data_IF_613457682405
#
_entry.id   IF_613457682405
#
_cell.length_a   1.000
_cell.length_b   1.000
_cell.length_c   1.000
_cell.angle_alpha   90.00
_cell.angle_beta   90.00
_cell.angle_gamma   90.00
#
_symmetry.space_group_name_H-M   'P 1'
#
loop_
_entity.id
_entity.type
_entity.pdbx_description
1 polymer ?
#
# COMPACT_ATOMS: atom_id res chain seq x y z
N UNK A 1 -28.49 -34.73 6.70
CA UNK A 1 -28.45 -34.27 7.71
C UNK A 1 -28.45 -35.22 8.82
N UNK A 2 -27.35 -35.38 9.34
CA UNK A 2 -27.50 -36.26 10.48
C UNK A 2 -28.32 -35.79 12.15
N UNK A 3 -29.01 -36.37 12.52
CA UNK A 3 -29.84 -36.32 13.61
C UNK A 3 -29.15 -35.88 14.64
N UNK A 4 -27.64 -36.40 14.84
CA UNK A 4 -26.97 -35.51 15.73
C UNK A 4 -26.26 -34.47 15.55
N UNK A 5 -26.04 -33.94 14.15
CA UNK A 5 -25.51 -32.71 14.07
C UNK A 5 -26.81 -32.27 14.64
N UNK A 6 -28.14 -31.90 14.10
CA UNK A 6 -29.39 -31.01 14.31
C UNK A 6 -29.23 -31.09 15.75
N UNK A 7 -28.74 -31.47 16.57
CA UNK A 7 -28.81 -31.80 18.06
C UNK A 7 -27.58 -30.81 18.54
N UNK A 8 -26.83 -31.22 18.13
CA UNK A 8 -25.14 -30.05 18.28
C UNK A 8 -25.76 -28.83 17.78
N UNK A 9 -26.16 -28.50 16.58
CA UNK A 9 -26.36 -27.10 16.34
C UNK A 9 -27.63 -26.31 17.17
N UNK A 10 -28.71 -27.12 17.52
CA UNK A 10 -29.98 -26.64 18.61
C UNK A 10 -28.97 -26.25 19.82
N UNK A 11 -28.17 -26.96 20.61
CA UNK A 11 -27.18 -26.67 21.46
C UNK A 11 -27.08 -25.41 21.55
N UNK A 12 -25.93 -25.17 19.98
CA UNK A 12 -25.51 -24.30 20.25
C UNK A 12 -25.90 -22.61 20.41
N UNK A 13 -27.54 -22.76 19.44
CA UNK A 13 -28.41 -21.80 19.01
C UNK A 13 -28.58 -21.52 20.54
N UNK A 14 -29.22 -22.19 20.95
CA UNK A 14 -29.53 -22.29 22.69
C UNK A 14 -28.89 -21.67 23.52
N UNK A 15 -27.39 -22.34 23.76
CA UNK A 15 -26.39 -21.76 24.46
C UNK A 15 -25.87 -20.36 23.85
N UNK A 16 -25.79 -20.20 22.94
CA UNK A 16 -25.14 -18.87 22.13
C UNK A 16 -25.84 -18.04 20.96
N UNK A 17 -27.13 -17.35 21.27
CA UNK A 17 -28.25 -17.21 20.98
C UNK A 17 -27.39 -15.72 19.76
N UNK A 18 -26.89 -15.20 20.47
CA UNK A 18 -26.03 -13.47 20.11
C UNK A 18 -24.94 -14.01 18.95
N UNK A 19 -24.48 -14.95 19.14
CA UNK A 19 -23.04 -15.54 19.00
C UNK A 19 -22.85 -16.50 17.92
N UNK A 20 -23.80 -17.23 17.62
CA UNK A 20 -24.27 -18.37 16.61
C UNK A 20 -25.42 -18.28 15.55
N UNK A 21 -24.40 -17.92 14.61
CA UNK A 21 -25.48 -18.28 13.39
C UNK A 21 -25.51 -19.25 12.67
N UNK A 22 -26.23 -20.42 12.24
CA UNK A 22 -26.04 -21.07 11.59
C UNK A 22 -26.85 -20.47 10.12
N UNK A 23 -26.09 -20.95 8.97
CA UNK A 23 -26.11 -20.95 7.43
C UNK A 23 -26.46 -22.45 7.02
N UNK A 24 -27.73 -22.75 6.47
CA UNK A 24 -27.25 -23.83 5.39
C UNK A 24 -27.21 -23.43 4.39
N UNK A 25 -26.09 -23.98 3.39
CA UNK A 25 -26.09 -23.82 1.94
C UNK A 25 -26.57 -24.86 1.23
N UNK A 26 -26.98 -25.06 -0.07
CA UNK A 26 -27.39 -26.08 -0.91
C UNK A 26 -26.07 -26.44 -1.12
N UNK A 27 -26.21 -28.05 -1.54
CA UNK A 27 -25.46 -29.22 -2.14
C UNK A 27 -24.67 -28.40 -3.30
N UNK A 28 -25.53 -27.46 -4.14
CA UNK A 28 -25.18 -27.19 -5.25
C UNK A 28 -24.13 -25.66 -4.93
N UNK A 29 -24.42 -24.60 -4.07
CA UNK A 29 -23.52 -23.76 -3.67
C UNK A 29 -22.30 -24.00 -2.87
N UNK A 30 -22.36 -25.12 -1.73
CA UNK A 30 -21.30 -25.85 -1.50
C UNK A 30 -19.77 -26.41 -2.51
N UNK A 31 -20.62 -26.97 -3.72
CA UNK A 31 -19.81 -27.30 -4.64
C UNK A 31 -19.48 -26.24 -5.58
N UNK A 32 -19.83 -24.85 -5.83
CA UNK A 32 -19.82 -24.16 -6.51
C UNK A 32 -18.78 -23.11 -5.76
N UNK A 33 -19.03 -23.01 -4.70
CA UNK A 33 -17.74 -22.44 -3.19
C UNK A 33 -16.99 -23.54 -3.80
N UNK A 34 -16.64 -24.40 -3.43
CA UNK A 34 -15.49 -25.44 -3.69
C UNK A 34 -14.41 -25.01 -4.94
N UNK A 35 -15.46 -25.00 -5.70
CA UNK A 35 -14.38 -24.95 -7.25
C UNK A 35 -13.78 -23.35 -7.42
N UNK A 36 -14.67 -22.41 -6.76
CA UNK A 36 -14.35 -21.13 -7.06
C UNK A 36 -12.84 -21.07 -5.75
N UNK A 37 -13.20 -21.96 -4.86
CA UNK A 37 -11.38 -22.23 -3.99
C UNK A 37 -10.54 -23.09 -4.32
N UNK A 38 -11.31 -23.99 -5.26
CA UNK A 38 -9.99 -24.84 -5.97
C UNK A 38 -9.50 -24.10 -7.15
N UNK A 39 -10.18 -22.89 -7.84
CA UNK A 39 -9.56 -22.09 -8.90
C UNK A 39 -8.61 -21.15 -8.57
N UNK A 40 -9.25 -20.26 -7.50
CA UNK A 40 -8.17 -19.38 -6.32
C UNK A 40 -7.13 -19.99 -6.40
N UNK A 41 -7.00 -21.50 -5.61
CA UNK A 41 -5.65 -22.24 -5.59
C UNK A 41 -4.97 -22.57 -6.42
N UNK A 42 -5.20 -22.84 -7.82
CA UNK A 42 -4.89 -23.32 -9.36
C UNK A 42 -3.92 -22.58 -10.10
N UNK A 43 -4.23 -20.79 -9.18
CA UNK A 43 -3.37 -19.86 -9.83
C UNK A 43 -2.41 -19.18 -8.56
N UNK A 44 -2.71 -19.68 -7.20
CA UNK A 44 -2.24 -19.03 -6.11
C UNK A 44 -1.93 -20.02 -5.07
N UNK A 45 -0.88 -20.91 -5.69
CA UNK A 45 -0.46 -21.83 -4.92
C UNK A 45 1.22 -21.08 -4.75
N UNK A 46 1.07 -20.25 -3.16
CA UNK A 46 2.69 -19.32 -3.22
C UNK A 46 3.44 -20.39 -3.55
N UNK A 47 4.09 -20.86 -4.77
CA UNK A 47 5.26 -20.97 -5.09
C UNK A 47 6.59 -20.48 -4.61
N UNK A 48 6.59 -20.03 -3.32
CA UNK A 48 7.78 -19.68 -2.68
C UNK A 48 8.81 -20.13 -2.98
N UNK A 49 9.25 -18.98 -4.01
CA UNK A 49 10.89 -18.83 -5.40
C UNK A 49 11.43 -19.93 -3.86
N UNK A 50 12.21 -21.05 -4.85
CA UNK A 50 13.07 -21.99 -4.17
C UNK A 50 12.43 -22.89 -2.88
N UNK A 51 11.42 -23.11 -2.99
CA UNK A 51 10.66 -23.92 -1.83
C UNK A 51 10.40 -25.22 -2.76
N UNK A 52 10.13 -25.10 -3.55
CA UNK A 52 10.42 -26.68 -4.81
C UNK A 52 11.72 -27.37 -5.14
N UNK A 53 12.54 -26.28 -5.54
CA UNK A 53 14.35 -26.76 -5.42
C UNK A 53 14.61 -27.21 -3.97
N UNK A 54 14.46 -26.84 -2.82
CA UNK A 54 14.83 -27.02 -1.40
C UNK A 54 14.05 -28.90 -1.39
N UNK A 55 13.01 -29.09 -1.91
CA UNK A 55 12.29 -30.41 -1.56
C UNK A 55 12.68 -31.17 -2.03
N UNK A 56 13.33 -30.82 -3.75
CA UNK A 56 14.23 -31.97 -4.21
C UNK A 56 15.40 -31.86 -3.76
N UNK A 57 16.22 -30.86 -3.30
CA UNK A 57 17.23 -31.67 -2.89
C UNK A 57 17.22 -31.96 -1.40
N UNK A 58 16.32 -31.57 -0.57
CA UNK A 58 16.09 -32.29 0.76
C UNK A 58 15.73 -34.22 -0.19
N UNK A 59 14.88 -34.45 -0.75
CA UNK A 59 14.62 -35.49 -1.30
C UNK A 59 15.81 -36.33 -1.90
N UNK A 60 16.90 -35.47 -2.36
CA UNK A 60 17.48 -36.12 -3.30
C UNK A 60 19.08 -36.62 -1.93
N UNK A 61 19.09 -35.44 -1.09
CA UNK A 61 20.11 -35.67 -0.23
C UNK A 61 19.54 -37.28 1.15
N UNK A 62 17.94 -36.81 0.90
CA UNK A 62 17.43 -38.50 1.73
C UNK A 62 17.77 -39.78 1.24
N UNK A 63 17.44 -39.85 -0.36
CA UNK A 63 17.48 -40.57 -1.22
C UNK A 63 19.03 -40.74 -0.96
N UNK A 64 20.37 -40.05 -1.05
CA UNK A 64 21.61 -40.05 -1.57
C UNK A 64 22.45 -40.86 0.08
N UNK A 65 21.16 -40.29 1.20
CA UNK A 65 21.68 -41.04 2.60
C UNK A 65 21.06 -42.07 2.85
N UNK A 66 20.07 -42.67 2.28
CA UNK A 66 19.36 -43.79 2.04
C UNK A 66 20.06 -45.43 1.14
N UNK A 67 20.91 -44.36 -0.12
CA UNK A 67 21.72 -45.23 -0.73
C UNK A 67 23.27 -45.21 -0.05
N UNK A 68 23.54 -44.32 0.94
CA UNK A 68 25.00 -44.49 1.14
C UNK A 68 25.44 -45.60 1.34
N UNK A 69 25.98 -46.69 1.02
CA UNK A 69 26.61 -48.34 1.91
C UNK A 69 26.74 -47.82 3.19
N UNK A 70 26.25 -48.49 3.80
CA UNK A 70 26.83 -48.56 5.69
C UNK A 70 27.71 -48.97 5.62
N UNK A 71 29.37 -48.54 5.23
CA UNK A 71 30.52 -48.69 5.46
C UNK A 71 30.85 -49.10 6.86
N UNK A 72 30.65 -50.33 6.98
CA UNK A 72 31.21 -50.44 8.68
C UNK A 72 33.21 -50.35 8.20
N UNK A 73 33.08 -50.74 9.32
CA UNK A 73 35.09 -50.56 9.58
C UNK A 73 35.56 -51.83 8.91
N UNK A 74 35.77 -51.57 8.15
CA UNK A 74 36.63 -52.36 6.91
C UNK A 74 38.31 -52.64 7.73
N UNK A 75 38.49 -53.21 8.39
CA UNK A 75 39.59 -53.72 9.14
C UNK A 75 40.52 -54.10 7.70
N UNK A 76 41.31 -53.54 7.65
CA UNK A 76 42.97 -53.45 6.58
C UNK A 76 42.67 -54.81 5.72
N UNK A 77 43.69 -54.50 4.78
CA UNK A 77 43.96 -54.92 3.56
C UNK A 77 44.80 -54.90 2.66
N UNK A 78 46.22 -55.02 2.42
CA UNK A 78 47.52 -54.69 1.47
C UNK A 78 46.46 -54.65 0.12
N UNK A 79 47.06 -53.86 -0.49
CA UNK A 79 47.32 -53.92 -2.21
C UNK A 79 48.33 -52.54 -2.77
N UNK A 80 49.46 -53.56 -2.96
CA UNK A 80 49.89 -52.54 -4.62
C UNK A 80 49.45 -52.80 -5.73
N UNK A 81 49.42 -51.69 -6.39
CA UNK A 81 49.03 -51.76 -7.46
C UNK A 81 49.94 -50.34 -8.31
N UNK A 82 50.46 -50.43 -8.59
CA UNK A 82 51.09 -49.60 -9.83
C UNK A 82 50.29 -49.48 -10.85
N UNK A 83 49.58 -48.39 -11.57
CA UNK A 83 49.68 -48.13 -13.33
C UNK A 83 49.68 -46.66 -13.34
N UNK A 84 50.87 -46.50 -14.17
CA UNK A 84 51.55 -45.41 -14.70
C UNK A 84 50.90 -44.88 -15.86
N UNK A 85 50.52 -43.28 -15.45
CA UNK A 85 50.22 -42.23 -16.89
C UNK A 85 50.50 -40.64 -16.63
N UNK A 86 50.59 -40.17 -17.45
CA UNK A 86 51.66 -38.82 -18.20
C UNK A 86 51.95 -38.16 -17.41
N UNK A 87 53.02 -37.55 -17.45
CA UNK A 87 53.67 -35.75 -16.89
C UNK A 87 53.09 -34.96 -18.10
N UNK A 88 51.85 -34.29 -17.19
CA UNK A 88 52.03 -33.05 -18.13
C UNK A 88 52.95 -31.77 -17.28
N UNK A 89 53.27 -30.38 -18.23
CA UNK A 89 54.94 -29.83 -17.47
C UNK A 89 54.34 -29.02 -16.52
N UNK A 90 55.70 -29.13 -15.85
CA UNK A 90 56.30 -28.26 -14.61
C UNK A 90 55.61 -27.47 -14.61
N UNK A 91 54.21 -26.66 -13.54
CA UNK A 91 54.07 -25.79 -12.62
C UNK A 91 55.05 -25.56 -11.61
N UNK A 92 55.51 -23.93 -11.84
CA UNK A 92 56.39 -23.64 -10.55
C UNK A 92 55.76 -23.47 -9.27
N UNK A 93 56.31 -24.21 -8.48
CA UNK A 93 55.72 -24.13 -6.82
C UNK A 93 55.77 -22.75 -6.25
N UNK A 94 54.72 -21.91 -6.69
CA UNK A 94 54.49 -20.82 -5.58
C UNK A 94 53.87 -21.57 -4.35
N UNK A 95 55.00 -21.60 -3.27
CA UNK A 95 54.98 -21.99 -2.20
C UNK A 95 54.07 -20.91 -1.62
N UNK A 96 52.31 -20.84 -1.54
CA UNK A 96 51.38 -20.57 -0.56
C UNK A 96 51.70 -20.98 0.41
N UNK A 97 52.86 -19.84 0.94
CA UNK A 97 52.83 -20.16 2.48
C UNK A 97 51.57 -20.27 3.55
N UNK A 98 51.05 -21.28 3.68
CA UNK A 98 50.08 -21.25 4.15
C UNK A 98 50.27 -20.84 5.71
N UNK A 99 50.46 -20.08 6.50
CA UNK A 99 50.66 -19.66 7.85
C UNK A 99 49.79 -20.13 8.25
N UNK A 100 50.50 -21.29 9.21
CA UNK A 100 49.76 -22.11 10.21
C UNK A 100 48.92 -21.33 11.03
N UNK A 101 47.88 -21.13 11.23
CA UNK A 101 47.28 -19.99 12.67
C UNK A 101 47.20 -21.21 13.20
N UNK A 102 48.23 -20.79 14.33
CA UNK A 102 48.12 -21.36 15.92
C UNK A 102 47.05 -22.01 15.94
N UNK A 103 47.20 -22.98 17.50
CA UNK A 103 46.15 -23.26 17.69
C UNK A 103 45.29 -22.80 18.45
N UNK A 104 46.45 -21.82 19.35
CA UNK A 104 46.09 -20.81 20.19
C UNK A 104 45.12 -20.17 20.12
N UNK A 105 46.00 -19.86 18.40
CA UNK A 105 44.96 -18.64 18.05
C UNK A 105 43.18 -18.61 17.49
N UNK A 106 43.12 -19.97 16.84
CA UNK A 106 42.35 -21.01 16.60
C UNK A 106 41.09 -21.12 17.80
N UNK A 107 41.49 -21.24 18.98
CA UNK A 107 41.06 -21.69 19.73
C UNK A 107 40.18 -20.10 20.74
N UNK A 108 40.94 -19.28 20.65
CA UNK A 108 40.68 -17.88 21.05
C UNK A 108 39.61 -16.91 19.42
N UNK A 109 39.77 -17.47 18.62
CA UNK A 109 38.52 -16.64 18.01
C UNK A 109 37.71 -17.86 17.75
N UNK A 110 37.50 -18.96 18.07
CA UNK A 110 36.45 -19.55 18.75
C UNK A 110 35.62 -19.15 19.99
N UNK A 111 36.38 -19.30 20.98
CA UNK A 111 35.99 -18.12 22.39
C UNK A 111 35.28 -17.20 21.79
N UNK A 112 35.68 -15.99 21.30
CA UNK A 112 35.37 -14.34 21.05
C UNK A 112 34.25 -14.93 20.37
N UNK A 113 33.64 -15.34 19.19
CA UNK A 113 32.81 -16.09 18.48
C UNK A 113 31.64 -17.06 19.39
N UNK A 114 31.90 -17.48 20.44
CA UNK A 114 31.01 -17.97 21.36
C UNK A 114 30.58 -16.95 22.24
N UNK A 115 31.62 -15.90 22.75
CA UNK A 115 30.87 -14.81 23.48
C UNK A 115 30.15 -13.76 22.63
N UNK A 116 30.35 -13.81 21.34
CA UNK A 116 29.89 -12.98 20.58
C UNK A 116 28.32 -13.46 19.98
N UNK A 117 28.00 -14.75 20.24
CA UNK A 117 26.92 -15.67 19.93
C UNK A 117 25.97 -15.62 21.29
N UNK A 118 26.62 -15.43 22.55
CA UNK A 118 25.74 -15.40 23.44
C UNK A 118 25.70 -14.00 23.91
N UNK A 119 26.36 -13.13 23.98
CA UNK A 119 25.70 -11.70 23.87
C UNK A 119 24.80 -11.26 22.78
N UNK A 120 24.34 -11.57 21.33
CA UNK A 120 23.47 -11.59 20.60
C UNK A 120 22.50 -12.45 21.00
N UNK A 121 22.43 -13.55 21.30
CA UNK A 121 21.43 -13.87 21.97
C UNK A 121 20.18 -13.51 23.90
N UNK A 122 21.77 -12.75 23.95
CA UNK A 122 20.64 -12.04 25.44
C UNK A 122 20.25 -10.42 24.91
N UNK A 123 21.06 -9.98 23.65
CA UNK A 123 20.05 -9.10 22.99
C UNK A 123 18.70 -9.10 22.31
N UNK A 124 18.90 -10.47 21.58
CA UNK A 124 17.76 -10.78 21.32
C UNK A 124 16.49 -11.00 22.61
N UNK A 125 16.98 -11.55 23.65
CA UNK A 125 15.72 -11.61 24.78
C UNK A 125 15.30 -10.34 25.23
N UNK A 126 16.54 -9.06 24.94
CA UNK A 126 15.68 -7.95 25.68
C UNK A 126 14.80 -7.32 24.08
N UNK A 127 15.15 -7.57 23.19
CA UNK A 127 14.29 -7.09 21.96
C UNK A 127 13.07 -7.95 21.73
N UNK A 128 12.77 -8.99 22.14
CA UNK A 128 12.25 -10.00 22.34
C UNK A 128 11.21 -9.26 23.22
N UNK A 129 11.42 -8.81 24.48
CA UNK A 129 10.52 -8.02 25.41
C UNK A 129 10.29 -6.39 24.86
N UNK A 130 10.70 -5.73 24.44
CA UNK A 130 11.21 -4.17 24.21
C UNK A 130 9.67 -4.41 22.52
N UNK A 131 9.70 -5.59 21.63
CA UNK A 131 8.45 -6.38 20.78
C UNK A 131 7.12 -6.20 21.95
N UNK A 132 7.17 -7.21 22.44
CA UNK A 132 5.63 -7.50 23.03
C UNK A 132 5.45 -6.32 23.97
N UNK A 133 6.20 -5.23 24.60
CA UNK A 133 5.90 -4.00 24.98
C UNK A 133 5.37 -3.18 23.68
N UNK A 134 5.91 -2.88 22.97
CA UNK A 134 5.18 -1.94 21.59
C UNK A 134 3.93 -2.45 21.22
N UNK A 135 3.74 -4.02 20.79
CA UNK A 135 2.55 -4.86 20.43
C UNK A 135 1.15 -4.67 21.50
N UNK A 136 1.85 -4.72 22.64
CA UNK A 136 0.56 -4.67 23.42
C UNK A 136 0.07 -2.96 23.50
N UNK A 137 1.01 -2.14 23.59
CA UNK A 137 0.73 -0.71 23.42
C UNK A 137 -0.22 -0.17 22.34
N UNK A 138 0.21 -0.87 21.62
CA UNK A 138 -0.31 -1.08 20.00
C UNK A 138 -2.16 -1.13 19.80
N UNK A 139 -1.84 -2.41 20.90
CA UNK A 139 -3.17 -3.17 20.99
C UNK A 139 -4.04 -2.60 21.71
N UNK A 140 -3.68 -2.16 22.59
CA UNK A 140 -4.44 -1.41 23.79
C UNK A 140 -4.89 -0.22 23.14
N UNK A 141 -3.99 0.71 22.46
CA UNK A 141 -4.65 1.97 21.87
C UNK A 141 -5.51 1.55 20.52
N UNK A 142 -5.44 0.63 20.03
CA UNK A 142 -6.31 0.24 18.90
C UNK A 142 -7.75 -0.14 19.41
N UNK A 143 -7.92 -0.65 20.48
CA UNK A 143 -8.82 -1.66 21.36
C UNK A 143 -9.81 0.01 21.93
N UNK A 144 -8.83 1.15 22.37
CA UNK A 144 -9.28 2.29 23.20
C UNK A 144 -10.14 2.89 22.09
N UNK A 145 -9.36 3.24 20.97
CA UNK A 145 -10.05 3.80 19.94
C UNK A 145 -11.41 3.08 18.77
N UNK A 146 -10.96 2.04 18.99
CA UNK A 146 -12.43 1.29 18.48
C UNK A 146 -13.21 1.50 19.70
N UNK A 147 -13.19 1.39 20.68
CA UNK A 147 -14.64 1.24 22.41
C UNK A 147 -14.91 2.92 21.77
N UNK A 148 -14.37 4.40 22.18
CA UNK A 148 -14.58 5.10 21.84
C UNK A 148 -15.10 5.72 21.26
N UNK A 149 -14.71 5.18 19.69
CA UNK A 149 -15.55 4.83 18.47
C UNK A 149 -17.19 4.60 18.54
N UNK A 150 -17.10 3.46 18.60
CA UNK A 150 -18.89 2.54 19.26
C UNK A 150 -19.25 2.97 20.40
N UNK A 151 -18.93 4.01 21.08
CA UNK A 151 -19.47 5.20 21.99
C UNK A 151 -19.96 6.08 21.52
N UNK A 152 -19.48 6.47 20.12
CA UNK A 152 -19.87 8.13 20.24
C UNK A 152 -18.49 9.24 20.85
N UNK A 153 -17.98 8.64 21.59
CA UNK A 153 -17.02 9.58 22.42
C UNK A 153 -15.91 10.12 21.63
N UNK A 154 -15.87 11.33 21.29
CA UNK A 154 -14.55 12.16 20.75
C UNK A 154 -13.29 11.92 21.57
N UNK A 155 -12.29 11.71 20.52
CA UNK A 155 -11.40 11.01 21.08
C UNK A 155 -10.28 12.93 20.64
N UNK A 156 -9.35 12.76 21.71
CA UNK A 156 -8.59 13.96 21.75
C UNK A 156 -7.89 13.87 20.40
N UNK A 157 -7.69 14.20 19.78
CA UNK A 157 -7.02 14.00 18.34
C UNK A 157 -5.12 14.61 18.39
N UNK A 158 -4.75 15.44 19.54
CA UNK A 158 -3.53 15.45 19.45
C UNK A 158 -2.64 14.34 20.07
N UNK A 159 -3.50 13.84 21.26
CA UNK A 159 -2.85 12.97 21.97
C UNK A 159 -2.95 11.19 21.21
N UNK A 160 -4.32 11.64 20.19
CA UNK A 160 -4.27 10.09 19.01
C UNK A 160 -2.78 10.35 18.36
N UNK A 161 -2.33 11.56 17.98
CA UNK A 161 -1.75 11.51 16.98
C UNK A 161 -0.36 11.32 17.51
N UNK A 162 0.29 12.06 19.23
CA UNK A 162 0.98 12.11 19.45
C UNK A 162 1.86 10.33 19.86
N UNK A 163 0.48 9.35 20.34
CA UNK A 163 0.24 8.53 20.64
C UNK A 163 0.78 7.41 18.90
N UNK A 164 0.12 7.98 18.02
CA UNK A 164 0.46 7.27 17.06
C UNK A 164 1.92 7.43 16.48
N UNK A 165 2.38 8.76 16.25
CA UNK A 165 3.91 9.30 16.04
C UNK A 165 4.85 8.17 17.13
N UNK A 166 4.24 8.34 18.53
CA UNK A 166 5.06 7.27 19.24
C UNK A 166 5.34 5.70 19.29
N UNK A 167 4.02 5.13 18.69
CA UNK A 167 3.88 4.08 19.08
C UNK A 167 4.93 3.88 17.08
N UNK A 168 4.88 4.67 16.13
CA UNK A 168 5.40 4.53 14.98
C UNK A 168 6.88 4.35 14.79
N UNK A 169 7.43 5.03 15.95
CA UNK A 169 8.59 5.56 15.92
C UNK A 169 9.25 4.16 16.86
N UNK A 170 8.71 3.96 17.91
CA UNK A 170 9.38 2.37 18.59
C UNK A 170 8.99 1.54 17.66
N UNK A 171 7.95 0.74 16.70
CA UNK A 171 8.07 0.00 16.02
C UNK A 171 9.25 0.24 15.10
N UNK A 172 9.85 0.88 14.53
CA UNK A 172 10.78 1.42 13.44
C UNK A 172 12.31 1.36 13.93
N UNK A 173 12.56 1.74 15.72
CA UNK A 173 13.10 0.97 16.18
C UNK A 173 13.45 -0.05 16.86
N UNK A 174 12.18 -1.16 16.52
CA UNK A 174 12.31 -2.39 16.61
C UNK A 174 12.83 -2.61 15.75
N UNK A 175 12.57 -2.65 14.12
CA UNK A 175 12.91 -3.19 13.05
C UNK A 175 14.46 -2.78 13.04
N UNK A 176 15.00 -1.91 13.51
CA UNK A 176 16.70 -1.63 13.59
C UNK A 176 17.35 -2.37 14.46
N UNK A 177 17.02 -2.84 15.19
CA UNK A 177 17.11 -3.46 16.18
C UNK A 177 17.32 -4.96 15.65
N UNK A 178 16.05 -5.27 15.23
CA UNK A 178 15.62 -6.80 14.60
C UNK A 178 16.77 -7.03 13.84
N UNK A 179 16.85 -6.22 12.66
CA UNK A 179 18.11 -5.61 11.52
C UNK A 179 19.69 -6.27 12.11
N UNK A 180 20.09 -4.79 13.24
CA UNK A 180 20.91 -5.26 14.05
C UNK A 180 21.70 -6.20 14.59
N UNK A 181 20.33 -7.03 15.00
CA UNK A 181 20.67 -8.29 15.65
C UNK A 181 21.32 -9.83 14.86
N UNK A 182 20.00 -9.14 13.71
CA UNK A 182 20.63 -10.55 13.18
C UNK A 182 21.80 -10.79 11.99
N UNK A 183 22.51 -9.30 11.89
CA UNK A 183 23.71 -9.30 10.94
C UNK A 183 24.64 -9.61 12.60
N UNK A 184 24.47 -9.14 13.46
CA UNK A 184 25.33 -9.77 14.41
C UNK A 184 25.69 -11.25 14.72
N UNK A 185 24.26 -11.76 14.74
CA UNK A 185 23.77 -13.64 14.85
C UNK A 185 24.41 -13.78 13.60
N UNK A 186 24.37 -13.45 12.13
CA UNK A 186 25.27 -14.10 11.12
C UNK A 186 26.61 -14.09 11.14
N UNK A 187 26.91 -12.81 11.75
CA UNK A 187 28.67 -12.85 11.22
C UNK A 187 29.64 -13.37 13.21
N UNK A 188 28.79 -13.55 13.77
CA UNK A 188 28.89 -14.86 15.06
C UNK A 188 28.80 -16.43 14.61
N UNK A 189 28.13 -16.34 13.64
CA UNK A 189 27.81 -17.44 13.09
C UNK A 189 28.90 -17.98 11.67
N UNK A 190 29.82 -16.95 11.54
CA UNK A 190 30.40 -16.98 10.37
C UNK A 190 30.12 -17.01 9.35
N UNK A 191 29.01 -16.15 8.79
CA UNK A 191 28.32 -15.81 7.98
C UNK A 191 29.10 -14.82 6.93
N UNK A 192 29.51 -15.04 6.34
CA UNK A 192 30.05 -13.78 5.16
C UNK A 192 28.99 -12.51 4.53
N UNK A 193 29.95 -11.23 4.50
CA UNK A 193 29.19 -10.30 4.32
C UNK A 193 28.12 -10.34 3.18
N UNK A 194 28.53 -10.33 2.23
CA UNK A 194 27.77 -11.08 1.16
C UNK A 194 26.28 -12.33 1.11
N UNK A 195 27.05 -12.88 1.77
CA UNK A 195 25.55 -14.25 2.35
C UNK A 195 24.96 -13.54 3.50
N UNK A 196 25.15 -12.30 4.36
CA UNK A 196 24.29 -11.49 5.43
C UNK A 196 23.40 -10.92 4.20
N UNK A 197 23.97 -10.34 3.54
CA UNK A 197 23.20 -9.30 2.22
C UNK A 197 22.49 -9.59 1.65
N UNK A 198 22.83 -11.27 1.07
CA UNK A 198 21.59 -11.98 0.22
C UNK A 198 20.42 -12.36 1.37
N UNK A 199 20.67 -12.66 2.52
CA UNK A 199 19.85 -13.50 3.29
C UNK A 199 18.87 -12.31 3.99
N UNK A 200 19.34 -10.85 3.59
CA UNK A 200 18.63 -9.76 4.31
C UNK A 200 16.96 -9.44 4.29
N UNK A 201 17.11 -9.74 2.81
CA UNK A 201 15.47 -9.56 2.06
C UNK A 201 14.09 -10.78 2.91
N UNK A 202 15.36 -11.69 2.83
CA UNK A 202 14.06 -13.06 3.18
C UNK A 202 13.61 -13.38 4.70
N UNK A 203 14.47 -12.72 5.57
CA UNK A 203 14.82 -12.19 7.05
C UNK A 203 13.94 -11.09 7.34
N UNK A 204 14.01 -10.05 6.22
CA UNK A 204 13.06 -9.00 6.85
C UNK A 204 11.29 -9.20 6.20
N UNK A 205 11.33 -10.27 5.14
CA UNK A 205 9.70 -10.45 4.73
C UNK A 205 9.34 -11.04 5.93
N UNK A 206 9.82 -12.23 6.43
CA UNK A 206 9.51 -13.11 7.49
C UNK A 206 9.31 -12.40 8.97
N UNK A 207 10.05 -11.04 9.09
CA UNK A 207 9.69 -10.37 10.28
C UNK A 207 8.52 -9.60 10.04
N UNK A 208 8.32 -9.24 8.56
CA UNK A 208 6.70 -8.05 8.54
C UNK A 208 6.15 -9.05 8.76
N UNK A 209 5.86 -10.22 7.78
CA UNK A 209 4.55 -11.17 8.15
C UNK A 209 4.24 -11.52 9.29
N UNK A 210 5.13 -11.64 10.27
CA UNK A 210 4.86 -11.71 12.03
C UNK A 210 4.43 -10.23 13.13
N UNK A 211 4.83 -9.72 12.34
CA UNK A 211 4.17 -8.09 12.47
C UNK A 211 2.68 -7.67 11.77
N UNK A 212 2.39 -8.08 10.54
CA UNK A 212 1.30 -7.96 10.38
C UNK A 212 0.07 -7.15 10.75
N UNK A 213 -0.49 -7.93 11.86
CA UNK A 213 -1.48 -7.59 12.59
C UNK A 213 -1.15 -6.56 13.55
N UNK A 214 0.23 -6.44 13.76
CA UNK A 214 0.50 -5.01 14.61
C UNK A 214 0.53 -3.93 13.64
N UNK A 215 0.89 -3.88 12.81
CA UNK A 215 1.03 -2.87 11.23
C UNK A 215 -0.10 -2.39 11.28
N UNK A 216 -1.38 -3.87 10.98
CA UNK A 216 -2.51 -3.26 10.39
C UNK A 216 -3.36 -2.39 11.97
N UNK A 217 -2.79 -2.76 13.42
CA UNK A 217 -3.34 -2.52 14.46
C UNK A 217 -3.23 -0.60 14.79
N UNK A 218 -1.71 -0.44 14.09
CA UNK A 218 -1.31 0.59 13.72
C UNK A 218 -1.90 1.42 13.15
N UNK A 219 -1.89 1.27 11.48
CA UNK A 219 -3.24 1.99 10.66
C UNK A 219 -4.11 1.66 11.07
N UNK A 220 -4.90 1.41 12.09
CA UNK A 220 -6.19 1.84 12.28
C UNK A 220 -6.23 3.20 13.15
N UNK A 221 -5.58 2.64 14.23
CA UNK A 221 -5.36 4.56 14.87
C UNK A 221 -4.97 5.34 14.04
N UNK A 222 -3.73 5.44 12.83
CA UNK A 222 -3.74 6.16 11.96
C UNK A 222 -4.80 6.78 10.95
N UNK A 223 -5.70 5.98 10.76
CA UNK A 223 -6.68 5.86 10.19
C UNK A 223 -7.44 7.15 10.83
N UNK A 224 -7.95 6.89 12.41
CA UNK A 224 -8.46 7.32 13.27
C UNK A 224 -8.04 8.81 13.14
N UNK A 225 -6.69 9.74 13.17
CA UNK A 225 -5.92 10.19 13.12
C UNK A 225 -6.58 11.28 11.71
N UNK A 226 -6.42 10.05 10.76
CA UNK A 226 -6.36 10.76 9.77
C UNK A 226 -8.07 11.72 9.63
N UNK A 227 -8.84 10.92 9.83
CA UNK A 227 -10.48 11.07 9.69
C UNK A 227 -10.32 12.34 10.80
N UNK A 228 -10.12 12.79 12.27
CA UNK A 228 -10.30 13.68 12.77
C UNK A 228 -9.29 14.86 12.37
N UNK A 229 -8.29 14.78 11.58
CA UNK A 229 -7.57 16.09 10.49
C UNK A 229 -8.47 16.53 9.72
N UNK A 230 -8.92 15.32 8.57
CA UNK A 230 -10.32 15.55 7.81
C UNK A 230 -11.35 16.51 8.00
N UNK A 231 -12.23 16.06 9.53
CA UNK A 231 -12.99 17.20 10.23
C UNK A 231 -12.76 17.88 10.37
N UNK A 232 -11.24 18.50 11.08
CA UNK A 232 -11.01 19.43 11.00
C UNK A 232 -10.76 20.46 10.00
N UNK A 233 -10.29 19.83 9.28
CA UNK A 233 -9.91 20.78 7.75
C UNK A 233 -11.21 20.87 6.88
N UNK A 234 -12.46 20.33 7.21
CA UNK A 234 -13.71 20.28 5.98
C UNK A 234 -14.70 20.91 7.14
N UNK A 235 -14.85 21.12 8.42
CA UNK A 235 -15.91 21.60 9.25
C UNK A 235 -16.49 23.07 8.48
N UNK A 236 -15.20 24.05 8.56
CA UNK A 236 -15.28 25.51 8.32
C UNK A 236 -15.82 25.47 7.01
N UNK A 237 -15.26 24.55 5.65
CA UNK A 237 -15.43 24.75 4.65
C UNK A 237 -16.96 23.95 4.56
N UNK A 238 -17.48 22.92 5.55
CA UNK A 238 -19.02 22.53 5.47
C UNK A 238 -19.93 23.14 5.87
N UNK A 239 -19.32 24.66 6.71
CA UNK A 239 -20.70 25.30 7.72
C UNK A 239 -20.83 26.35 6.34
N UNK A 240 -19.81 26.90 5.91
CA UNK A 240 -19.90 28.03 4.64
C UNK A 240 -20.56 27.06 3.44
N UNK A 241 -20.50 25.85 3.06
CA UNK A 241 -21.72 25.22 1.95
C UNK A 241 -22.91 25.21 2.64
N UNK A 242 -22.88 24.80 4.09
CA UNK A 242 -24.85 25.00 4.26
C UNK A 242 -25.11 25.95 4.02
N UNK A 243 -24.39 26.85 4.69
CA UNK A 243 -24.76 28.53 4.40
C UNK A 243 -25.25 28.50 2.78
N UNK A 244 -24.22 28.46 2.12
CA UNK A 244 -24.38 29.06 0.55
C UNK A 244 -25.58 27.91 -0.05
N UNK A 245 -25.72 26.54 0.49
CA UNK A 245 -26.66 25.82 -0.33
C UNK A 245 -28.10 26.38 0.52
N UNK A 246 -28.38 27.18 1.62
CA UNK A 246 -29.57 27.42 2.21
C UNK A 246 -29.52 28.66 1.35
N UNK A 247 -28.91 29.44 0.84
CA UNK A 247 -28.83 30.87 0.33
C UNK A 247 -29.68 30.43 -1.02
N UNK A 248 -29.07 29.53 -1.67
CA UNK A 248 -29.28 28.88 -3.40
C UNK A 248 -30.88 28.87 -3.55
N UNK A 249 -31.48 27.80 -2.12
CA UNK A 249 -32.60 27.06 -1.89
C UNK A 249 -33.59 27.92 -1.70
N UNK A 250 -32.91 29.44 -1.00
CA UNK A 250 -33.96 30.49 -1.15
C UNK A 250 -33.99 31.58 -2.32
N UNK A 251 -33.06 31.57 -2.92
CA UNK A 251 -33.38 31.67 -3.98
C UNK A 251 -34.33 31.66 -4.83
N UNK A 252 -34.06 30.34 -5.22
CA UNK A 252 -35.04 29.64 -5.69
C UNK A 252 -36.39 29.23 -5.53
N UNK A 253 -36.27 29.26 -4.51
CA UNK A 253 -37.99 29.95 -3.83
C UNK A 253 -38.32 31.19 -3.73
N UNK A 254 -37.84 32.06 -3.56
CA UNK A 254 -37.97 33.48 -3.86
C UNK A 254 -38.54 33.71 -5.28
N UNK A 255 -37.72 33.14 -6.34
CA UNK A 255 -37.97 33.24 -8.03
C UNK A 255 -39.57 32.97 -8.23
N UNK A 256 -39.94 32.34 -7.63
CA UNK A 256 -41.70 31.85 -8.14
C UNK A 256 -42.56 32.45 -7.34
N UNK A 257 -43.32 33.48 -8.25
CA UNK A 257 -44.77 34.24 -7.52
C UNK A 257 -45.72 32.86 -7.38
N UNK A 258 -45.70 31.87 -7.98
CA UNK A 258 -46.77 31.10 -7.71
C UNK A 258 -46.06 29.56 -7.06
N UNK A 259 -46.85 28.70 -6.38
CA UNK A 259 -46.66 27.50 -5.73
C UNK A 259 -47.10 26.30 -7.28
N UNK A 260 -46.21 25.96 -7.84
CA UNK A 260 -46.38 25.27 -9.24
C UNK A 260 -45.84 23.75 -9.31
N UNK A 261 -46.31 22.68 -9.27
CA UNK A 261 -45.00 21.55 -9.49
C UNK A 261 -43.52 21.17 -10.06
N UNK A 262 -43.26 22.08 -11.06
CA UNK A 262 -41.81 22.20 -11.38
C UNK A 262 -41.82 23.52 -10.47
N UNK A 263 -41.94 24.19 -9.81
CA UNK A 263 -41.13 24.83 -8.77
C UNK A 263 -40.67 23.83 -7.93
N UNK A 264 -41.59 23.19 -7.10
CA UNK A 264 -41.14 22.11 -5.95
C UNK A 264 -40.18 21.48 -7.08
N UNK A 265 -40.09 20.89 -8.11
CA UNK A 265 -39.23 20.33 -8.32
C UNK A 265 -37.67 20.84 -8.49
N UNK A 266 -37.80 22.29 -8.97
CA UNK A 266 -36.40 22.82 -9.19
C UNK A 266 -36.22 23.23 -7.68
N UNK A 267 -36.85 23.64 -6.33
CA UNK A 267 -36.49 23.54 -5.14
C UNK A 267 -35.63 22.11 -4.64
N UNK A 268 -36.51 21.18 -5.15
CA UNK A 268 -35.51 19.98 -4.44
C UNK A 268 -34.38 19.84 -5.51
N UNK A 269 -34.31 20.09 -7.00
CA UNK A 269 -32.64 19.98 -7.56
C UNK A 269 -32.03 21.27 -6.45
N UNK A 270 -32.43 22.49 -6.28
CA UNK A 270 -31.39 22.91 -5.48
C UNK A 270 -30.59 22.84 -4.26
N UNK A 271 -31.82 21.87 -3.38
CA UNK A 271 -31.46 21.06 -2.26
C UNK A 271 -30.90 20.27 -2.67
N UNK A 272 -30.74 18.96 -3.51
CA UNK A 272 -29.78 17.90 -4.03
C UNK A 272 -28.07 19.01 -4.31
N UNK A 273 -28.55 19.58 -5.38
CA UNK A 273 -27.20 20.68 -5.42
C UNK A 273 -26.46 21.47 -4.26
N UNK A 274 -27.17 21.80 -3.24
CA UNK A 274 -26.70 21.81 -2.23
C UNK A 274 -26.08 21.06 -1.44
N UNK A 275 -26.43 19.89 -1.10
CA UNK A 275 -26.07 19.08 -0.28
C UNK A 275 -24.98 18.45 -0.83
N UNK A 276 -24.25 18.70 -2.58
CA UNK A 276 -23.47 17.83 -3.11
C UNK A 276 -22.43 18.91 -2.69
N UNK A 277 -22.30 20.13 -2.52
CA UNK A 277 -21.45 21.43 -1.44
C UNK A 277 -20.88 20.71 -0.10
N UNK A 278 -21.46 20.23 0.59
CA UNK A 278 -21.07 19.40 1.94
C UNK A 278 -20.50 17.82 1.41
N UNK A 279 -19.24 18.09 2.18
CA UNK A 279 -18.52 16.90 2.18
C UNK A 279 -18.15 15.54 3.06
N UNK A 280 -18.83 15.09 3.24
CA UNK A 280 -18.24 13.64 4.04
C UNK A 280 -16.86 13.19 4.81
N UNK A 281 -16.89 13.63 6.09
CA UNK A 281 -15.63 13.56 6.42
C UNK A 281 -15.40 11.60 6.55
N UNK A 282 -16.05 11.13 6.73
CA UNK A 282 -15.77 9.37 6.61
C UNK A 282 -15.44 9.18 5.06
N UNK A 283 -16.25 9.73 4.32
CA UNK A 283 -15.72 9.42 2.69
C UNK A 283 -14.31 9.57 2.69
N UNK A 284 -14.15 11.37 2.97
CA UNK A 284 -12.80 11.82 2.76
C UNK A 284 -11.52 11.14 3.29
N UNK A 285 -11.81 10.69 4.93
CA UNK A 285 -10.80 9.94 5.60
C UNK A 285 -10.26 8.71 4.50
N UNK A 286 -10.49 8.26 3.41
CA UNK A 286 -9.82 7.24 2.69
C UNK A 286 -9.00 7.90 1.71
N UNK A 287 -9.01 9.25 1.40
CA UNK A 287 -8.10 9.79 0.57
C UNK A 287 -7.07 10.64 1.33
N UNK A 288 -6.18 10.99 0.29
CA UNK A 288 -4.98 11.26 0.27
C UNK A 288 -5.36 12.73 1.33
N UNK A 289 -4.92 13.39 2.44
CA UNK A 289 -5.19 14.65 3.01
C UNK A 289 -4.00 15.45 2.49
N UNK A 290 -2.69 15.10 2.34
CA UNK A 290 -1.53 15.48 1.75
C UNK A 290 -1.33 16.07 0.40
N UNK A 291 -1.77 15.19 -0.26
CA UNK A 291 -2.55 16.14 -1.94
C UNK A 291 -3.71 16.95 -1.90
N UNK A 292 -4.70 16.40 -0.78
CA UNK A 292 -6.00 17.39 -0.79
C UNK A 292 -5.12 18.90 -0.63
N UNK A 293 -4.25 19.01 0.71
CA UNK A 293 -3.46 19.82 1.33
C UNK A 293 -3.04 20.60 0.36
N UNK A 294 -1.74 20.04 -0.40
CA UNK A 294 -1.24 20.63 -1.85
C UNK A 294 -2.15 21.12 -3.01
N UNK A 295 -3.45 20.59 -3.30
CA UNK A 295 -4.22 21.34 -4.42
C UNK A 295 -4.53 22.69 -3.53
N UNK A 296 -5.24 22.60 -2.19
CA UNK A 296 -6.21 23.52 -1.33
C UNK A 296 -4.94 24.53 -1.28
N UNK A 297 -4.01 24.50 -0.53
CA UNK A 297 -3.29 25.46 0.01
C UNK A 297 -1.25 25.66 -0.83
N UNK A 298 -1.60 24.47 -1.53
CA UNK A 298 -0.01 25.11 -2.30
C UNK A 298 -0.54 25.83 -3.47
N UNK A 299 0.95 26.10 -4.31
CA UNK A 299 0.62 27.15 -5.45
C UNK A 299 0.78 25.78 -7.02
N UNK A 300 0.36 25.59 -7.56
CA UNK A 300 0.39 25.13 -8.95
C UNK A 300 1.75 25.39 -9.83
N UNK A 301 2.48 24.59 -10.01
CA UNK A 301 3.73 24.73 -10.80
C UNK A 301 3.38 24.23 -12.24
N UNK A 302 1.97 23.53 -12.48
CA UNK A 302 2.02 23.05 -14.16
C UNK A 302 0.93 21.58 -13.95
N UNK A 303 0.67 21.68 -15.35
CA UNK A 303 0.57 20.12 -15.56
C UNK A 303 1.67 19.23 -16.32
N UNK A 304 1.82 17.98 -15.68
CA UNK A 304 2.44 17.04 -16.51
C UNK A 304 1.96 15.74 -16.84
N UNK A 305 1.46 16.23 -18.37
CA UNK A 305 1.41 15.35 -19.60
C UNK A 305 1.37 14.25 -19.74
N UNK A 306 2.95 13.54 -19.53
CA UNK A 306 3.32 12.17 -19.32
C UNK A 306 2.99 11.21 -18.12
N UNK A 307 3.01 12.35 -17.07
CA UNK A 307 2.37 11.64 -15.70
C UNK A 307 0.98 11.62 -15.69
N UNK A 308 0.25 12.98 -16.47
CA UNK A 308 -1.16 12.85 -16.19
C UNK A 308 -1.77 13.36 -14.73
N UNK A 309 -0.43 14.54 -14.36
CA UNK A 309 -0.64 14.67 -12.80
C UNK A 309 -0.29 16.71 -13.16
N UNK A 310 -0.92 16.92 -11.63
CA UNK A 310 -0.79 18.24 -11.27
C UNK A 310 0.79 18.76 -10.43
N UNK A 311 1.53 19.37 -10.40
CA UNK A 311 2.52 19.55 -9.45
C UNK A 311 1.83 20.43 -8.90
N UNK A 312 2.24 20.37 -7.34
CA UNK A 312 1.58 21.28 -6.01
C UNK A 312 2.93 21.74 -5.41
N UNK A 313 3.14 22.76 -5.30
CA UNK A 313 4.31 23.17 -3.98
C UNK A 313 3.41 24.00 -2.87
N UNK A 314 3.39 23.47 -1.57
CA UNK A 314 3.70 24.33 -0.41
C UNK A 314 5.01 24.46 -0.02
N UNK A 315 4.47 25.35 0.92
CA UNK A 315 6.16 26.61 1.72
C UNK A 315 6.59 25.54 2.55
N UNK A 316 8.25 25.34 2.50
CA UNK A 316 8.80 24.08 2.88
C UNK A 316 8.71 22.67 2.70
N UNK A 317 7.38 22.36 1.80
CA UNK A 317 7.54 21.24 1.67
C UNK A 317 7.71 20.76 0.14
N UNK A 318 8.19 19.57 -0.12
CA UNK A 318 8.33 19.08 -1.44
C UNK A 318 7.11 19.26 -2.06
N UNK A 319 7.94 19.39 -3.91
CA UNK A 319 6.57 19.51 -4.57
C UNK A 319 5.65 17.90 -4.40
N UNK A 320 4.23 17.98 -4.39
CA UNK A 320 3.46 16.72 -4.68
C UNK A 320 2.75 16.83 -5.96
N UNK A 321 2.78 15.32 -6.62
CA UNK A 321 2.04 14.95 -7.70
C UNK A 321 1.00 14.54 -7.56
N UNK A 322 -0.33 15.51 -7.69
CA UNK A 322 -1.61 15.29 -8.00
C UNK A 322 -2.57 14.97 -9.32
N UNK A 323 -2.73 13.48 -9.70
CA UNK A 323 -2.95 12.82 -10.69
C UNK A 323 -4.51 14.00 -11.06
N UNK A 324 -4.76 13.99 -12.53
CA UNK A 324 -5.76 14.82 -12.75
C UNK A 324 -7.27 15.07 -12.53
N UNK A 325 -7.52 13.18 -12.44
CA UNK A 325 -8.59 12.72 -11.94
C UNK A 325 -8.88 12.22 -10.54
N UNK A 326 -8.10 12.93 -9.94
CA UNK A 326 -7.55 12.43 -8.39
C UNK A 326 -8.78 13.36 -7.24
N UNK A 327 -9.63 12.70 -6.94
CA UNK A 327 -10.79 12.90 -5.89
C UNK A 327 -10.13 13.97 -4.64
N UNK A 328 -8.77 13.68 -4.52
CA UNK A 328 -8.42 14.89 -3.70
C UNK A 328 -8.04 16.33 -4.20
N UNK A 329 -8.16 16.29 -5.62
CA UNK A 329 -8.03 17.48 -6.30
C UNK A 329 -9.20 18.22 -6.55
N UNK A 330 -10.63 17.22 -6.91
CA UNK A 330 -11.80 17.88 -7.14
C UNK A 330 -12.42 18.08 -5.81
N UNK A 331 -12.10 18.12 -4.93
CA UNK A 331 -12.84 18.14 -3.49
C UNK A 331 -11.83 19.58 -2.97
N UNK A 332 -10.45 19.54 -2.95
CA UNK A 332 -10.07 20.73 -2.89
C UNK A 332 -10.15 21.78 -3.69
N UNK A 333 -10.48 21.61 -5.06
CA UNK A 333 -11.23 22.50 -6.01
C UNK A 333 -12.73 23.43 -6.01
N UNK A 334 -12.97 22.28 -5.01
CA UNK A 334 -14.71 22.54 -4.76
C UNK A 334 -14.82 22.96 -3.06
N UNK A 335 -13.52 23.24 -2.24
CA UNK A 335 -13.47 23.44 -1.13
C UNK A 335 -13.19 25.37 -1.31
N UNK A 336 -11.70 25.14 -2.22
CA UNK A 336 -11.67 26.74 -2.82
C UNK A 336 -12.44 27.49 -3.83
N UNK A 337 -13.70 27.06 -4.10
CA UNK A 337 -14.54 27.49 -4.76
C UNK A 337 -15.65 27.95 -3.77
N UNK A 338 -16.44 26.87 -2.77
CA UNK A 338 -16.94 27.52 -1.51
C UNK A 338 -16.19 28.63 -0.58
N UNK A 339 -15.23 28.20 -0.70
CA UNK A 339 -14.59 29.81 0.38
C UNK A 339 -14.08 31.28 -0.37
N UNK A 340 -14.10 30.87 -2.05
CA UNK A 340 -14.31 31.71 -2.47
C UNK A 340 -15.57 32.45 -2.37
N UNK A 341 -16.74 32.11 -1.80
CA UNK A 341 -17.62 32.57 -1.99
C UNK A 341 -18.89 32.40 -2.99
N UNK A 342 -17.92 31.59 -4.57
CA UNK A 342 -19.11 31.50 -5.15
C UNK A 342 -20.15 30.58 -4.93
N UNK A 343 -21.42 30.93 -6.05
CA UNK A 343 -22.62 30.92 -5.77
C UNK A 343 -22.78 29.17 -6.49
N UNK A 344 -23.80 28.66 -5.80
CA UNK A 344 -24.07 26.88 -6.34
C UNK A 344 -24.07 26.55 -7.67
N UNK A 345 -24.72 27.79 -8.54
CA UNK A 345 -24.53 27.64 -9.94
C UNK A 345 -23.05 27.69 -10.78
N UNK A 346 -22.74 29.11 -10.28
CA UNK A 346 -21.42 29.44 -10.49
C UNK A 346 -20.19 28.01 -9.84
N UNK A 347 -20.19 27.49 -9.20
CA UNK A 347 -19.64 26.23 -8.67
C UNK A 347 -19.94 25.00 -9.37
N UNK A 348 -20.93 24.96 -10.06
CA UNK A 348 -21.09 23.62 -10.77
C UNK A 348 -20.61 24.32 -12.27
N UNK A 349 -20.88 25.63 -12.64
CA UNK A 349 -20.16 25.60 -14.29
C UNK A 349 -18.99 26.08 -14.08
N UNK A 350 -17.44 26.03 -12.96
CA UNK A 350 -16.43 25.71 -12.22
C UNK A 350 -15.99 24.53 -12.60
N UNK A 351 -16.70 23.50 -11.83
CA UNK A 351 -17.03 22.08 -11.99
C UNK A 351 -16.58 21.70 -13.65
N UNK A 352 -17.74 21.59 -14.33
CA UNK A 352 -18.04 21.58 -15.86
C UNK A 352 -16.71 22.04 -16.49
N UNK A 353 -16.43 23.17 -16.20
CA UNK A 353 -14.90 23.75 -17.18
C UNK A 353 -13.70 23.04 -16.95
N UNK A 354 -13.58 22.42 -15.57
CA UNK A 354 -12.53 21.57 -15.03
C UNK A 354 -12.31 20.61 -15.74
N UNK A 355 -14.03 19.82 -15.88
CA UNK A 355 -13.99 18.61 -16.11
C UNK A 355 -13.94 18.63 -18.18
N UNK A 356 -14.56 20.00 -18.52
CA UNK A 356 -14.36 20.05 -20.00
C UNK A 356 -12.56 20.49 -20.12
N UNK A 357 -11.84 20.95 -19.39
CA UNK A 357 -10.12 21.07 -19.60
C UNK A 357 -9.84 20.07 -19.83
N UNK A 358 -10.26 18.53 -19.59
CA UNK A 358 -9.30 17.65 -18.98
C UNK A 358 -8.20 16.88 -20.13
N UNK A 359 -9.32 17.03 -21.55
CA UNK A 359 -8.67 16.35 -23.16
C UNK A 359 -8.89 17.02 -24.25
N UNK A 360 -9.76 18.27 -25.01
CA UNK A 360 -9.71 18.38 -26.00
C UNK A 360 -8.81 19.31 -26.65
N UNK A 361 -8.66 20.93 -25.73
CA UNK A 361 -7.98 22.10 -26.09
C UNK A 361 -7.00 21.96 -26.43
N UNK A 362 -6.14 21.54 -25.39
CA UNK A 362 -3.76 21.52 -25.51
C UNK A 362 -4.08 20.46 -26.34
N UNK A 363 -4.23 19.23 -26.38
CA UNK A 363 -4.61 18.04 -27.37
C UNK A 363 -5.07 18.65 -28.60
N UNK A 364 -6.22 19.40 -28.95
CA UNK A 364 -6.21 20.01 -30.69
C UNK A 364 -5.23 20.95 -30.56
N UNK A 365 -4.50 21.93 -29.23
CA UNK A 365 -3.47 22.54 -30.31
C UNK A 365 -2.26 21.89 -30.47
N UNK A 366 -2.00 20.85 -29.68
CA UNK A 366 -0.57 19.99 -29.92
C UNK A 366 -1.28 19.64 -31.69
N UNK A 367 -2.13 18.57 -32.06
CA UNK A 367 -2.47 17.94 -32.99
C UNK A 367 -2.41 18.95 -33.88
N UNK A 368 -2.70 20.05 -33.83
CA UNK A 368 -2.81 20.98 -35.36
C UNK A 368 -1.51 21.72 -34.86
N UNK A 369 -0.11 21.38 -34.08
CA UNK A 369 1.28 21.82 -34.37
C UNK A 369 2.05 20.70 -35.03
N UNK A 370 1.98 19.72 -35.13
CA UNK A 370 2.29 18.40 -36.05
C UNK A 370 1.89 18.35 -36.99
N UNK A 371 0.79 18.79 -37.60
CA UNK A 371 0.87 18.48 -39.00
C UNK A 371 0.92 19.87 -39.77
N UNK A 372 1.89 19.91 -40.54
CA UNK A 372 2.46 20.91 -40.91
C UNK A 372 0.84 21.94 -41.41
N UNK A 373 0.85 23.12 -41.93
CA UNK A 373 0.19 23.75 -42.49
C UNK A 373 -0.52 23.10 -44.03
N UNK A 374 -0.91 22.48 -44.30
CA UNK A 374 -1.57 21.67 -45.36
C UNK A 374 -1.66 22.66 -46.02
N UNK A 375 -0.72 22.99 -47.03
CA UNK A 375 -0.95 24.23 -48.29
C UNK A 375 -2.18 23.72 -48.82
N UNK A 376 -3.01 24.84 -48.06
CA UNK A 376 -4.31 24.91 -48.64
C UNK A 376 -4.42 25.92 -50.14
N UNK A 377 -3.80 25.30 -51.21
CA UNK A 377 -3.51 25.51 -52.40
C UNK A 377 -4.75 25.14 -52.81
N UNK A 378 -5.44 24.32 -52.27
CA UNK A 378 -7.25 23.41 -53.29
C UNK A 378 -8.20 24.07 -52.70
N UNK A 379 -8.24 25.48 -52.08
CA UNK A 379 -9.44 25.93 -51.28
C UNK A 379 -9.20 27.03 -51.97
N UNK A 380 -8.36 28.01 -52.25
CA UNK A 380 -8.49 29.38 -53.08
C UNK A 380 -8.94 29.12 -54.67
N UNK A 381 -8.73 27.71 -55.20
CA UNK A 381 -9.17 27.58 -56.32
C UNK A 381 -10.97 27.44 -56.57
N UNK A 382 -11.20 26.42 -55.64
CA UNK A 382 -12.72 26.83 -55.66
C UNK A 382 -13.52 27.70 -54.94
N UNK A 383 -12.35 28.75 -54.21
CA UNK A 383 -13.57 30.32 -54.09
C UNK A 383 -13.06 31.07 -55.35
N UNK A 384 -11.99 30.94 -56.19
CA UNK A 384 -12.07 31.57 -57.27
C UNK A 384 -13.01 31.52 -58.60
N UNK A 385 -13.50 30.11 -58.41
CA UNK A 385 -14.48 29.58 -59.54
C UNK A 385 -15.79 29.78 -58.60
N UNK A 386 -16.15 30.14 -57.96
CA UNK A 386 -17.50 30.72 -57.13
C UNK A 386 -17.76 32.14 -57.21
N UNK A 387 -16.30 32.99 -57.39
CA UNK A 387 -16.15 34.52 -58.10
C UNK A 387 -16.12 34.44 -58.95
N UNK A 388 -16.14 33.77 -59.97
CA UNK A 388 -16.18 33.78 -61.50
C UNK A 388 -15.18 34.90 -62.39
N UNK A 389 -13.74 34.48 -61.48
CA UNK A 389 -12.44 34.74 -61.81
C UNK A 389 -11.73 34.14 -62.82
N UNK A 390 -11.90 32.85 -62.63
CA UNK A 390 -11.89 32.14 -63.79
C UNK A 390 -12.64 31.76 -65.52
N UNK A 391 -12.63 32.59 -66.07
CA UNK A 391 -13.24 32.30 -67.28
C UNK A 391 -12.62 31.63 -68.40
N UNK A 392 -13.05 30.23 -68.69
CA UNK A 392 -13.02 29.32 -69.25
C UNK A 392 -12.79 30.04 -70.91
N UNK A 393 -11.74 30.18 -71.65
CA UNK A 393 -11.49 30.72 -72.76
C UNK A 393 -12.10 29.60 -74.23
#
# INVERSE_FOLDING_TARGET
>A
MSPEIRKLIDALARDFPARFTHHVISRADAREIWARGLNLERGQQLELPQVRQLAREHKAQQQARANAPERGPETGRDSRGHVNEPRAPERVPETVGTQSISRVERERVEHLRTLAMAAALERGRDLDTARQAVRDAITAQAIEVAVSRAQGRELDPELLRDAHAALSAGLEQIRERERQNSRNMLTAAGTSPEQIASLAPVLEHNREARREETVRHLDSIGKEVQRHEWVRELTTHNERAQQRGLEHVREVQAKAAVRTPEHDARVQSAEREARQLTIDPDQAARLDLEKFRAVRYGRSLGYDHEAKAHIYQRAGRPPIEVEHDARERDLAILTNNVERGLTVEQITVARLAEAGHAFPVEEAARARSIEPPTEILARDHDRGQERGLYRDR
#
